data_IF_521536482642
#
_entry.id   IF_521536482642
#
_cell.length_a   1.000
_cell.length_b   1.000
_cell.length_c   1.000
_cell.angle_alpha   90.00
_cell.angle_beta   90.00
_cell.angle_gamma   90.00
#
_symmetry.space_group_name_H-M   'P 1'
#
loop_
_entity.id
_entity.type
_entity.pdbx_description
1 polymer ?
#
# COMPACT_ATOMS: atom_id res chain seq x y z
N UNK A 1 -3.91 3.45 -4.62
CA UNK A 1 -2.96 3.57 -5.28
C UNK A 1 -1.59 4.01 -4.24
N UNK A 2 -0.92 4.88 -4.85
CA UNK A 2 0.63 4.71 -3.83
C UNK A 2 0.41 6.52 -3.74
N UNK A 3 1.14 6.81 -2.38
CA UNK A 3 0.54 8.39 -1.72
C UNK A 3 1.78 8.67 -1.51
N UNK A 4 2.72 9.78 -1.37
CA UNK A 4 4.07 10.49 -1.60
C UNK A 4 3.61 11.29 -0.32
N UNK A 5 3.34 10.87 0.70
CA UNK A 5 2.54 12.17 1.77
C UNK A 5 2.64 11.60 3.26
N UNK A 6 2.99 12.65 4.21
CA UNK A 6 3.02 11.84 6.10
C UNK A 6 1.73 11.35 6.00
N UNK A 7 1.78 9.95 7.27
CA UNK A 7 0.32 9.58 7.61
C UNK A 7 -0.76 10.27 7.96
N UNK A 8 -0.04 11.19 8.66
CA UNK A 8 -1.35 12.79 8.69
C UNK A 8 -2.01 13.01 7.85
N UNK A 9 -1.49 13.30 6.59
CA UNK A 9 -2.01 13.98 5.27
C UNK A 9 -2.78 13.10 4.50
N UNK A 10 -2.35 11.96 4.60
CA UNK A 10 -2.99 10.96 4.05
C UNK A 10 -4.41 10.61 4.65
N UNK A 11 -4.79 10.51 5.78
CA UNK A 11 -6.19 10.36 6.71
C UNK A 11 -6.79 11.43 6.23
N UNK A 12 -6.20 12.53 5.82
CA UNK A 12 -7.02 13.54 5.29
C UNK A 12 -7.94 13.42 4.02
N UNK A 13 -6.48 13.15 2.90
CA UNK A 13 -7.04 13.42 1.94
C UNK A 13 -7.36 12.11 1.20
N UNK A 14 -8.32 10.52 1.62
CA UNK A 14 -9.03 9.66 1.38
C UNK A 14 -9.87 9.13 2.17
N UNK A 15 -10.79 9.68 2.87
CA UNK A 15 -11.62 9.95 3.90
C UNK A 15 -12.76 8.37 3.48
N UNK A 16 -12.49 7.74 2.29
CA UNK A 16 -13.31 6.53 1.58
C UNK A 16 -12.36 5.78 1.96
N UNK A 17 -10.76 5.52 1.52
CA UNK A 17 -9.74 4.54 0.92
C UNK A 17 -9.43 3.38 2.53
N UNK A 18 -9.29 2.36 2.24
CA UNK A 18 -8.30 1.89 3.66
C UNK A 18 -6.93 1.95 3.26
N UNK A 19 -5.95 2.00 4.68
CA UNK A 19 -4.38 2.33 3.84
C UNK A 19 -3.75 0.93 4.86
N UNK A 20 -2.38 0.67 3.81
CA UNK A 20 -1.85 -0.26 3.95
C UNK A 20 -0.70 0.33 5.02
N UNK A 21 -0.78 0.24 6.76
CA UNK A 21 -0.36 1.08 7.59
C UNK A 21 1.55 0.83 7.30
N UNK A 22 1.15 -0.89 7.86
CA UNK A 22 2.25 -1.65 8.26
C UNK A 22 2.56 -2.58 7.77
N UNK A 23 3.77 -2.97 6.77
CA UNK A 23 3.86 -4.77 6.18
C UNK A 23 5.21 -4.89 6.52
N UNK A 24 5.29 -5.64 7.26
CA UNK A 24 6.96 -6.47 7.52
C UNK A 24 7.23 -7.88 7.55
N UNK A 25 8.59 -8.32 7.23
CA UNK A 25 8.53 -9.63 7.05
C UNK A 25 9.72 -9.87 7.67
N UNK A 26 9.96 -11.15 8.19
CA UNK A 26 11.34 -11.12 8.59
C UNK A 26 12.40 -11.68 7.99
N UNK A 27 13.71 -11.23 8.10
CA UNK A 27 14.33 -11.31 6.85
C UNK A 27 14.99 -12.71 6.52
N UNK A 28 14.36 -13.52 7.16
CA UNK A 28 14.86 -14.85 7.05
C UNK A 28 13.77 -15.46 5.86
N UNK A 29 12.57 -14.77 5.97
CA UNK A 29 11.38 -15.21 4.99
C UNK A 29 11.53 -14.50 3.45
N UNK A 30 12.47 -13.45 3.35
CA UNK A 30 12.57 -12.41 2.14
C UNK A 30 12.55 -12.88 1.01
N UNK A 31 12.53 -12.63 -0.11
CA UNK A 31 11.91 -12.85 -1.59
C UNK A 31 11.10 -14.06 -2.19
N UNK A 32 10.34 -14.52 -1.24
CA UNK A 32 9.18 -16.00 -1.67
C UNK A 32 8.09 -15.40 -1.46
N UNK A 33 7.87 -14.46 -2.26
CA UNK A 33 6.20 -14.37 -2.65
C UNK A 33 5.45 -13.57 -1.21
N UNK A 34 5.75 -13.88 0.07
CA UNK A 34 4.84 -14.09 1.12
C UNK A 34 4.49 -12.62 1.46
N UNK A 35 4.65 -11.27 0.86
CA UNK A 35 4.52 -9.89 1.28
C UNK A 35 3.45 -9.95 0.02
N UNK A 36 3.21 -10.55 -1.16
CA UNK A 36 2.22 -10.45 -2.05
C UNK A 36 0.79 -10.78 -1.71
N UNK A 37 0.90 -12.01 -0.60
CA UNK A 37 -0.03 -12.95 0.04
C UNK A 37 -0.62 -12.49 0.93
N UNK A 38 0.30 -11.47 1.87
CA UNK A 38 -0.15 -10.44 2.92
C UNK A 38 -1.19 -9.10 2.02
N UNK A 39 -0.72 -8.92 1.29
CA UNK A 39 -1.53 -8.03 0.38
C UNK A 39 -2.86 -8.13 0.12
N UNK A 40 -2.59 -9.32 -1.12
CA UNK A 40 -3.57 -10.40 -1.44
C UNK A 40 -4.83 -10.12 -0.09
N UNK A 41 -4.42 -10.72 1.15
CA UNK A 41 -5.19 -10.85 2.36
C UNK A 41 -5.79 -9.53 2.83
N UNK A 42 -5.03 -8.41 2.79
CA UNK A 42 -5.48 -7.12 3.58
C UNK A 42 -6.32 -7.32 1.94
N UNK A 43 -6.12 -6.83 1.44
CA UNK A 43 -7.71 -6.73 -0.10
C UNK A 43 -8.19 -6.94 0.08
N UNK A 44 -8.73 -8.64 0.72
CA UNK A 44 -9.63 -9.33 0.49
C UNK A 44 -10.52 -8.68 1.60
N UNK A 45 -9.88 -8.78 2.92
CA UNK A 45 -10.68 -7.78 4.40
C UNK A 45 -11.26 -6.94 3.51
N UNK A 46 -10.59 -5.71 2.68
CA UNK A 46 -10.92 -4.59 2.41
C UNK A 46 -12.57 -4.37 1.41
N UNK A 47 -12.38 -5.49 0.45
CA UNK A 47 -13.36 -6.19 -0.40
C UNK A 47 -14.28 -6.47 0.17
N UNK A 48 -14.19 -6.83 1.50
CA UNK A 48 -15.28 -7.55 2.24
C UNK A 48 -16.20 -6.07 3.12
N UNK A 49 -15.62 -5.65 3.13
CA UNK A 49 -16.15 -3.89 3.70
C UNK A 49 -16.59 -3.43 3.31
N UNK A 50 -17.25 -3.20 1.74
CA UNK A 50 -17.46 -2.60 0.92
C UNK A 50 -16.71 -1.55 0.54
N UNK A 51 -15.13 -1.72 0.54
CA UNK A 51 -14.24 -0.52 0.24
C UNK A 51 -13.54 -1.09 -1.06
N UNK A 52 -13.68 0.21 -2.73
CA UNK A 52 -12.96 -0.32 -3.15
C UNK A 52 -11.48 -0.10 -4.03
N UNK A 53 -11.21 1.18 -2.78
CA UNK A 53 -9.72 1.63 -2.93
C UNK A 53 -8.99 1.12 -1.82
N UNK A 54 -7.66 1.11 -1.97
CA UNK A 54 -6.84 0.58 -1.29
C UNK A 54 -5.56 1.35 -1.58
N UNK A 55 -5.22 1.87 -0.95
CA UNK A 55 -3.85 3.01 -0.34
C UNK A 55 -2.22 2.50 0.03
N UNK A 56 -1.49 2.69 -0.40
CA UNK A 56 0.19 2.64 0.20
C UNK A 56 1.05 3.67 0.54
N UNK A 57 1.83 4.19 1.22
CA UNK A 57 2.61 4.75 1.43
C UNK A 57 4.20 4.30 1.13
N UNK A 58 4.61 4.89 0.04
CA UNK A 58 6.28 4.22 0.08
C UNK A 58 7.10 4.74 0.19
N UNK A 59 8.23 5.03 0.70
CA UNK A 59 9.29 5.97 0.35
C UNK A 59 9.97 5.09 -0.91
N UNK A 60 10.49 6.95 -1.64
CA UNK A 60 11.34 6.60 -2.99
C UNK A 60 12.26 5.84 -3.02
N UNK A 61 12.88 6.04 -2.01
CA UNK A 61 14.09 4.64 -1.72
C UNK A 61 14.40 3.85 -1.57
N UNK A 62 12.58 2.96 -1.41
CA UNK A 62 12.16 1.61 -1.05
C UNK A 62 11.98 0.74 -2.27
N UNK A 63 12.90 0.79 -3.10
CA UNK A 63 12.69 1.03 -4.36
C UNK A 63 12.13 -0.93 -4.81
N UNK A 64 12.51 -1.71 -3.71
CA UNK A 64 12.36 -3.02 -3.72
C UNK A 64 10.69 -3.54 -3.51
N UNK A 65 10.37 -2.23 -2.40
CA UNK A 65 9.01 -2.58 -2.48
C UNK A 65 8.08 -2.07 -3.09
N UNK A 66 8.35 -0.94 -3.65
CA UNK A 66 7.77 0.02 -5.19
C UNK A 66 7.92 -1.05 -5.88
N UNK A 67 8.86 -1.57 -6.36
CA UNK A 67 8.78 -2.74 -7.80
C UNK A 67 7.77 -3.69 -7.34
N UNK A 68 7.62 -4.49 -6.10
CA UNK A 68 6.85 -5.29 -5.73
C UNK A 68 5.34 -5.01 -5.78
N UNK A 69 4.84 -3.27 -5.13
CA UNK A 69 3.96 -3.11 -5.28
C UNK A 69 3.36 -2.52 -6.59
N UNK A 70 3.93 -2.33 -7.90
CA UNK A 70 3.72 -2.24 -9.03
C UNK A 70 3.34 -3.53 -10.23
N UNK A 71 4.32 -4.49 -9.09
CA UNK A 71 3.91 -5.78 -9.76
C UNK A 71 2.62 -6.27 -9.70
N UNK A 72 2.05 -5.95 -8.65
CA UNK A 72 0.89 -6.39 -7.88
C UNK A 72 -0.78 -5.52 -8.35
N UNK A 73 0.06 -4.42 -9.10
CA UNK A 73 -0.95 -3.38 -9.66
C UNK A 73 -1.27 -2.27 -9.17
N UNK A 74 -0.74 -1.86 -7.63
CA UNK A 74 -0.65 0.22 -7.75
C UNK A 74 0.09 0.90 -8.36
N UNK A 75 -0.97 1.76 -8.76
CA UNK A 75 -0.59 2.30 -9.49
C UNK A 75 0.02 3.76 -8.74
N UNK A 76 0.68 4.98 -9.14
CA UNK A 76 0.85 6.14 -8.71
C UNK A 76 -0.05 6.66 -8.91
N UNK A 77 -0.47 7.61 -7.47
CA UNK A 77 -1.10 8.50 -7.81
C UNK A 77 -0.26 9.79 -7.03
N UNK A 78 -0.69 10.77 -7.40
CA UNK A 78 -0.13 12.09 -6.52
C UNK A 78 -0.87 12.86 -5.83
N UNK A 79 -1.13 12.87 -4.09
CA UNK A 79 -1.44 13.59 -3.54
C UNK A 79 -1.40 15.13 -3.52
N UNK A 80 -2.05 15.46 -4.35
CA UNK A 80 -1.80 16.88 -4.74
C UNK A 80 -1.77 17.90 -3.62
N UNK A 81 -0.99 18.52 -3.89
CA UNK A 81 -0.58 19.98 -2.63
C UNK A 81 -1.91 20.68 -3.03
N UNK A 82 -2.39 21.24 -2.01
CA UNK A 82 -3.66 22.57 -2.03
C UNK A 82 -3.42 22.95 -1.03
#
# INVERSE_FOLDING_TARGET
MFLNASVVESESLAPSSWYVNFLAMLPTYGARGFTSHLLDHAEQQIMTAGIDETNIIVADTKVSARRLYEHVGYQWAFAGEK
#
